data_IF_913356036766
#
_entry.id   IF_913356036766
#
_cell.length_a   1.000
_cell.length_b   1.000
_cell.length_c   1.000
_cell.angle_alpha   90.00
_cell.angle_beta   90.00
_cell.angle_gamma   90.00
#
_symmetry.space_group_name_H-M   'P 1'
#
loop_
_entity.id
_entity.type
_entity.pdbx_description
1 polymer ?
#
# COMPACT_ATOMS: atom_id res chain seq x y z
N UNK A 1 3.23 4.72 8.50
CA UNK A 1 2.94 3.11 9.02
C UNK A 1 3.99 2.76 8.35
N UNK A 2 3.72 1.95 9.50
CA UNK A 2 4.93 0.53 8.94
C UNK A 2 4.32 -0.97 8.88
N UNK A 3 4.61 -1.34 7.91
CA UNK A 3 3.83 -2.57 7.67
C UNK A 3 4.79 -4.38 8.09
N UNK A 4 4.86 -4.86 8.74
CA UNK A 4 5.40 -6.22 9.02
C UNK A 4 5.23 -7.07 8.19
N UNK A 5 6.35 -7.85 8.46
CA UNK A 5 6.21 -9.41 7.60
C UNK A 5 5.01 -10.24 7.91
N UNK A 6 4.06 -10.85 7.11
CA UNK A 6 3.00 -11.36 7.06
C UNK A 6 1.76 -10.54 7.76
N UNK A 7 2.11 -9.46 7.50
CA UNK A 7 0.62 -8.40 7.88
C UNK A 7 -0.39 -7.96 7.01
N UNK A 8 -1.72 -8.08 7.30
CA UNK A 8 -2.34 -7.78 6.32
C UNK A 8 -3.15 -6.29 6.64
N UNK A 9 -2.90 -5.09 6.41
CA UNK A 9 -3.78 -3.82 6.58
C UNK A 9 -4.91 -3.18 6.09
N UNK A 10 -6.06 -3.65 6.86
CA UNK A 10 -7.14 -2.96 6.25
C UNK A 10 -6.83 -1.51 6.34
N UNK A 11 -8.13 -0.99 5.58
CA UNK A 11 -8.19 0.57 5.45
C UNK A 11 -9.47 0.76 5.18
N UNK A 12 -10.14 1.51 6.05
CA UNK A 12 -11.60 2.23 5.84
C UNK A 12 -11.42 3.61 5.46
N UNK A 13 -12.17 3.56 4.12
CA UNK A 13 -12.86 4.52 3.68
C UNK A 13 -12.89 5.69 4.48
N UNK A 14 -14.03 5.50 5.52
CA UNK A 14 -14.49 6.44 6.44
C UNK A 14 -13.33 7.14 7.32
N UNK A 15 -12.28 6.44 7.51
CA UNK A 15 -11.38 6.20 8.52
C UNK A 15 -10.26 7.05 7.78
N UNK A 16 -10.22 7.33 6.60
CA UNK A 16 -8.91 7.47 5.85
C UNK A 16 -8.53 9.12 6.43
N UNK A 17 -6.90 9.19 6.67
CA UNK A 17 -6.57 10.84 6.68
C UNK A 17 -6.67 11.31 5.89
N UNK A 18 -6.42 11.01 4.47
CA UNK A 18 -6.72 11.72 3.19
C UNK A 18 -6.90 10.77 1.87
N UNK A 19 -7.18 11.63 0.80
CA UNK A 19 -7.61 11.07 -0.30
C UNK A 19 -6.70 9.80 -1.00
N UNK A 20 -5.47 10.02 -0.56
CA UNK A 20 -4.50 9.32 -1.23
C UNK A 20 -3.63 8.72 -0.27
N UNK A 21 -3.26 7.45 -1.01
CA UNK A 21 -2.31 6.60 -0.45
C UNK A 21 -0.98 6.11 -1.26
N UNK A 22 -0.09 6.21 -0.42
CA UNK A 22 0.85 5.87 -1.12
C UNK A 22 2.41 4.99 -0.45
N UNK A 23 2.51 4.11 -1.20
CA UNK A 23 3.23 3.06 -0.59
C UNK A 23 4.84 3.24 -0.94
N UNK A 24 5.57 3.00 -0.39
CA UNK A 24 6.89 3.59 -0.32
C UNK A 24 7.64 1.68 0.46
N UNK A 25 8.07 1.23 -0.83
CA UNK A 25 9.25 -0.05 -0.10
C UNK A 25 10.35 0.54 0.97
N UNK A 26 11.04 -0.49 1.35
CA UNK A 26 12.16 -0.28 2.37
C UNK A 26 12.83 -1.30 1.78
N UNK A 27 13.91 -0.90 0.72
CA UNK A 27 14.66 -1.78 -0.14
C UNK A 27 13.89 -2.23 -1.18
N UNK A 28 13.04 -3.58 -0.97
CA UNK A 28 12.02 -3.86 -1.88
C UNK A 28 10.98 -5.15 -0.70
N UNK A 29 9.76 -4.79 -1.38
CA UNK A 29 8.65 -5.84 -1.33
C UNK A 29 8.15 -6.54 -1.81
N UNK A 30 8.21 -8.09 -1.32
CA UNK A 30 7.87 -8.97 -2.50
C UNK A 30 5.87 -9.23 -2.02
N UNK A 31 5.53 -9.86 -3.26
CA UNK A 31 4.46 -10.45 -2.77
C UNK A 31 3.18 -9.28 -2.35
N UNK A 32 3.18 -7.97 -3.41
CA UNK A 32 2.39 -7.06 -2.72
C UNK A 32 1.14 -6.86 -3.02
N UNK A 33 -0.14 -6.89 -2.55
CA UNK A 33 -1.50 -7.57 -2.98
C UNK A 33 -1.96 -6.06 -2.64
N UNK A 34 -2.70 -5.71 -3.61
CA UNK A 34 -3.81 -4.61 -3.38
C UNK A 34 -4.78 -4.32 -3.45
N UNK A 35 -5.81 -5.17 -2.56
CA UNK A 35 -7.09 -5.07 -3.38
C UNK A 35 -8.25 -3.77 -2.47
N UNK A 36 -9.09 -3.32 -3.33
CA UNK A 36 -10.42 -2.64 -2.77
C UNK A 36 -9.54 -0.90 -3.35
N UNK A 37 -8.56 -0.64 -4.16
CA UNK A 37 -7.51 0.14 -4.50
C UNK A 37 -8.50 0.45 -5.97
N UNK A 38 -7.81 1.79 -6.31
CA UNK A 38 -8.49 2.31 -7.91
C UNK A 38 -6.61 1.76 -8.98
N UNK A 39 -6.17 1.24 -8.20
CA UNK A 39 -4.76 0.86 -8.87
C UNK A 39 -4.18 -0.17 -8.06
N UNK A 40 -5.17 -1.64 -8.49
CA UNK A 40 -4.70 -2.82 -7.65
C UNK A 40 -3.12 -3.10 -7.97
N UNK A 41 -2.94 -3.88 -7.06
CA UNK A 41 -1.73 -5.03 -7.43
C UNK A 41 -2.12 -6.65 -6.84
N UNK A 42 -1.35 -7.43 -7.70
CA UNK A 42 -1.32 -8.78 -6.97
C UNK A 42 0.15 -9.40 -7.24
N UNK A 43 0.59 -9.66 -6.06
CA UNK A 43 1.84 -10.72 -5.79
C UNK A 43 3.10 -9.72 -6.72
N UNK A 44 3.06 -8.64 -6.43
CA UNK A 44 3.63 -7.52 -7.22
C UNK A 44 4.87 -7.23 -6.54
N UNK A 45 6.31 -6.94 -6.73
CA UNK A 45 7.35 -7.10 -6.25
C UNK A 45 7.89 -5.11 -6.58
N UNK A 46 7.71 -4.63 -5.28
CA UNK A 46 8.45 -3.23 -5.76
C UNK A 46 9.76 -2.92 -4.87
N UNK A 47 10.36 -2.58 -5.92
CA UNK A 47 11.76 -1.96 -4.97
C UNK A 47 12.11 -0.59 -5.65
N UNK A 48 12.81 -0.09 -4.38
CA UNK A 48 12.53 1.69 -3.77
C UNK A 48 13.31 2.26 -5.09
N UNK A 49 14.45 1.57 -5.46
CA UNK A 49 14.83 2.15 -7.06
C UNK A 49 14.11 2.92 -7.79
N UNK A 50 13.30 1.60 -8.06
CA UNK A 50 12.69 1.43 -9.48
C UNK A 50 11.03 2.18 -9.27
N UNK A 51 10.67 1.76 -8.22
CA UNK A 51 9.77 2.67 -7.80
C UNK A 51 8.93 3.73 -6.91
N UNK A 52 8.62 5.15 -7.81
CA UNK A 52 8.48 6.03 -7.12
C UNK A 52 7.12 5.67 -6.41
N UNK A 53 7.12 6.50 -5.24
CA UNK A 53 5.89 6.64 -4.39
C UNK A 53 4.99 6.28 -5.32
N UNK A 54 4.41 5.00 -5.28
CA UNK A 54 3.29 4.85 -6.12
C UNK A 54 1.68 5.18 -4.81
N UNK A 55 1.16 6.39 -5.73
CA UNK A 55 -0.14 7.04 -5.14
C UNK A 55 -1.50 6.56 -5.56
N UNK A 56 -1.68 6.23 -4.88
CA UNK A 56 -2.73 5.00 -4.73
C UNK A 56 -4.26 6.03 -4.25
N UNK A 57 -5.52 5.44 -4.48
CA UNK A 57 -6.79 5.45 -3.82
C UNK A 57 -7.50 4.84 -3.74
N UNK A 58 -8.37 4.53 -2.60
CA UNK A 58 -9.37 3.62 -2.38
C UNK A 58 -10.43 3.68 -3.27
N UNK A 59 -10.87 3.01 -3.84
CA UNK A 59 -12.29 3.02 -4.70
C UNK A 59 -13.37 2.37 -3.38
N UNK A 60 -12.94 0.61 -3.23
CA UNK A 60 -14.24 0.30 -2.49
C UNK A 60 -14.15 1.08 -0.62
N UNK A 61 -15.28 0.32 0.07
CA UNK A 61 -15.26 1.37 1.27
C UNK A 61 -14.42 0.44 1.94
N UNK A 62 -13.38 -0.64 1.72
CA UNK A 62 -12.45 -0.97 2.79
C UNK A 62 -11.41 -1.24 1.58
N UNK A 63 -10.05 -0.93 1.45
CA UNK A 63 -8.63 -1.57 0.77
C UNK A 63 -8.15 -2.36 1.42
N UNK A 64 -7.10 -3.43 0.89
CA UNK A 64 -6.17 -4.60 2.08
C UNK A 64 -4.94 -4.45 1.24
N UNK A 65 -4.06 -4.22 2.30
CA UNK A 65 -2.79 -4.08 2.13
C UNK A 65 -2.11 -5.33 1.94
N UNK A 66 -1.48 -6.19 1.63
CA UNK A 66 -0.30 -7.14 2.45
C UNK A 66 0.67 -7.69 1.25
N UNK A 67 1.62 -7.98 1.92
CA UNK A 67 3.21 -7.95 1.59
C UNK A 67 3.50 -9.55 2.17
N UNK A 68 4.20 -10.20 1.12
CA UNK A 68 5.22 -11.64 2.00
C UNK A 68 6.56 -11.24 2.35
N UNK A 69 7.14 -10.58 1.84
CA UNK A 69 8.73 -10.04 2.10
C UNK A 69 8.87 -8.96 2.46
N UNK A 70 9.72 -8.50 2.84
CA UNK A 70 10.28 -6.89 2.91
C UNK A 70 9.60 -6.18 3.89
N UNK A 71 9.50 -4.91 3.98
CA UNK A 71 9.17 -3.84 4.12
C UNK A 71 8.32 -2.93 3.80
N UNK A 72 7.08 -2.15 3.86
CA UNK A 72 6.73 -1.23 3.15
C UNK A 72 6.25 -0.47 4.56
N UNK A 73 6.32 1.00 3.45
CA UNK A 73 6.01 2.32 4.57
C UNK A 73 4.87 2.71 3.45
N UNK A 74 3.22 3.34 4.41
CA UNK A 74 2.50 3.78 4.16
C UNK A 74 2.38 4.53 4.68
N UNK A 75 2.04 5.91 3.70
CA UNK A 75 1.59 6.80 3.82
C UNK A 75 0.65 7.96 3.08
N UNK A 76 -0.53 8.29 4.05
CA UNK A 76 -1.93 9.00 3.84
C UNK A 76 -1.62 10.60 3.27
N UNK A 77 -2.30 10.84 2.22
CA UNK A 77 -2.13 11.98 2.23
C UNK A 77 -2.97 12.74 1.71
N UNK A 78 -3.59 14.14 1.43
CA UNK A 78 -4.20 14.73 0.62
C UNK A 78 -3.52 16.09 0.32
N UNK A 79 -4.35 16.54 -1.31
CA UNK A 79 -4.10 17.59 -1.43
C UNK A 79 -3.74 18.76 -0.78
#
# INVERSE_FOLDING_TARGET
YNLSLHDALPISKKDQFGKYVSLIPIYEARGVTLTGFKYPLKDHTLVFEQSLAISNELEAEEGIISFSEGKLLLIESRD
#
